data_IF_105692753067
#
_entry.id   IF_105692753067
#
_cell.length_a   1.000
_cell.length_b   1.000
_cell.length_c   1.000
_cell.angle_alpha   90.00
_cell.angle_beta   90.00
_cell.angle_gamma   90.00
#
_symmetry.space_group_name_H-M   'P 1'
#
loop_
_entity.id
_entity.type
_entity.pdbx_description
1 polymer ?
#
# COMPACT_ATOMS: atom_id res chain seq x y z
N UNK A 1 -35.38 36.45 -8.13
CA UNK A 1 -33.93 35.52 -9.11
C UNK A 1 -33.53 34.50 -8.32
N UNK A 2 -33.90 33.25 -8.31
CA UNK A 2 -33.64 32.38 -7.70
C UNK A 2 -32.26 31.36 -8.67
N UNK A 3 -31.13 31.39 -7.88
CA UNK A 3 -29.87 30.44 -8.26
C UNK A 3 -30.02 29.42 -8.17
N UNK A 4 -30.44 28.19 -9.63
CA UNK A 4 -30.35 27.38 -9.37
C UNK A 4 -28.63 26.65 -9.51
N UNK A 5 -28.13 26.42 -8.11
CA UNK A 5 -27.44 25.92 -8.23
C UNK A 5 -27.31 24.27 -8.64
N UNK A 6 -26.49 24.16 -10.09
CA UNK A 6 -26.49 22.80 -10.51
C UNK A 6 -25.90 21.76 -9.02
N UNK A 7 -26.92 21.03 -8.87
CA UNK A 7 -25.94 19.41 -7.88
C UNK A 7 -25.27 18.84 -8.95
N UNK A 8 -24.59 18.89 -10.11
CA UNK A 8 -24.00 17.93 -10.61
C UNK A 8 -22.73 17.02 -9.42
N UNK A 9 -22.62 15.83 -9.44
CA UNK A 9 -22.26 14.81 -8.64
C UNK A 9 -20.97 15.02 -9.26
N UNK A 10 -19.77 15.55 -8.25
CA UNK A 10 -18.44 15.87 -7.58
C UNK A 10 -17.69 14.52 -8.54
N UNK A 11 -16.92 14.56 -9.69
CA UNK A 11 -16.29 13.84 -10.40
C UNK A 11 -15.25 13.05 -9.46
N UNK A 12 -15.38 11.84 -9.41
CA UNK A 12 -14.70 11.09 -8.52
C UNK A 12 -13.35 11.23 -8.49
N UNK A 13 -12.73 11.05 -7.28
CA UNK A 13 -10.96 11.63 -6.89
C UNK A 13 -10.26 11.03 -7.51
N UNK A 14 -9.23 11.23 -8.50
CA UNK A 14 -8.38 11.02 -9.56
C UNK A 14 -7.68 10.26 -8.52
N UNK A 15 -7.12 9.39 -9.53
CA UNK A 15 -5.76 7.94 -8.40
C UNK A 15 -4.73 8.43 -10.38
N UNK A 16 -3.92 8.95 -9.90
CA UNK A 16 -2.72 9.01 -11.60
C UNK A 16 -1.76 7.98 -11.69
N UNK A 17 -1.36 7.04 -10.69
CA UNK A 17 -0.59 6.21 -10.73
C UNK A 17 -1.43 4.69 -10.13
N UNK A 18 -0.91 3.64 -10.65
CA UNK A 18 -1.03 1.72 -10.47
C UNK A 18 0.26 2.01 -9.95
N UNK A 19 0.60 1.40 -8.35
CA UNK A 19 1.23 0.63 -7.85
C UNK A 19 1.05 -0.78 -7.61
N UNK A 20 2.47 -1.70 -7.59
CA UNK A 20 1.94 -3.07 -7.66
C UNK A 20 3.83 -3.49 -6.77
N UNK A 21 3.05 -4.74 -5.97
CA UNK A 21 4.07 -5.20 -4.89
C UNK A 21 3.63 -5.94 -4.03
N UNK A 22 4.04 -5.92 -2.50
CA UNK A 22 3.15 -7.13 -2.12
C UNK A 22 2.60 -6.61 -0.76
N UNK A 23 0.93 -6.89 -0.97
CA UNK A 23 0.05 -6.33 0.23
C UNK A 23 -0.08 -7.04 1.71
N UNK A 24 0.30 -6.43 3.09
CA UNK A 24 0.19 -7.08 4.09
C UNK A 24 -1.05 -6.05 5.09
N UNK A 25 -1.30 -7.51 6.39
CA UNK A 25 -2.36 -6.45 7.34
C UNK A 25 -1.31 -5.44 8.13
N UNK A 26 -2.36 -4.60 8.33
CA UNK A 26 -1.60 -3.79 9.77
C UNK A 26 -1.57 -4.17 10.90
N UNK A 27 -1.79 -5.73 11.84
CA UNK A 27 -1.06 -6.39 12.39
C UNK A 27 0.02 -6.90 11.96
N UNK A 28 0.04 -7.49 10.46
CA UNK A 28 1.56 -7.80 10.05
C UNK A 28 2.70 -6.82 10.09
N UNK A 29 1.91 -5.62 9.52
CA UNK A 29 3.12 -4.81 9.13
C UNK A 29 3.68 -4.32 11.12
N UNK A 30 2.90 -3.85 12.15
CA UNK A 30 2.90 -3.91 13.58
C UNK A 30 4.24 -4.95 14.09
N UNK A 31 3.95 -5.91 13.69
CA UNK A 31 4.05 -7.30 14.39
C UNK A 31 5.57 -7.02 14.05
N UNK A 32 6.00 -6.73 12.71
CA UNK A 32 7.50 -6.78 11.70
C UNK A 32 8.47 -5.34 12.29
N UNK A 33 7.21 -4.32 12.35
CA UNK A 33 7.99 -3.33 13.11
C UNK A 33 8.53 -3.67 14.45
N UNK A 34 7.61 -3.98 15.52
CA UNK A 34 8.20 -4.20 16.18
C UNK A 34 8.84 -5.48 16.52
N UNK A 35 9.50 -6.24 15.79
CA UNK A 35 10.20 -6.91 16.32
C UNK A 35 11.50 -6.68 15.93
N UNK A 36 11.54 -5.76 14.80
CA UNK A 36 13.28 -4.41 14.66
C UNK A 36 13.38 -3.68 15.34
N UNK A 37 12.29 -3.23 16.28
CA UNK A 37 12.35 -2.03 16.89
C UNK A 37 12.36 -2.12 18.47
N UNK A 38 12.53 -3.60 18.38
CA UNK A 38 12.11 -4.36 19.86
C UNK A 38 11.28 -3.48 21.18
N UNK A 39 11.03 -3.19 20.42
CA UNK A 39 9.48 -3.00 21.09
C UNK A 39 7.76 -2.88 20.65
N UNK A 40 7.06 -3.21 21.51
CA UNK A 40 5.85 -3.48 20.95
C UNK A 40 4.80 -1.87 20.58
N UNK A 41 4.44 -2.06 19.17
CA UNK A 41 4.21 -1.38 18.48
C UNK A 41 2.57 -1.28 18.05
N UNK A 42 1.76 -0.28 18.54
CA UNK A 42 -0.13 -0.63 18.27
C UNK A 42 -0.31 -0.54 16.33
N UNK A 43 -0.88 -1.45 16.01
CA UNK A 43 -1.64 -0.95 14.67
C UNK A 43 -1.99 0.18 13.77
N UNK A 44 -2.29 0.85 14.90
CA UNK A 44 -3.52 1.91 14.83
C UNK A 44 -2.70 3.30 15.02
N UNK A 45 -2.32 3.67 16.56
CA UNK A 45 -1.65 4.39 17.10
C UNK A 45 -0.14 4.51 16.74
N UNK A 46 0.48 3.76 16.42
CA UNK A 46 2.05 3.32 15.80
C UNK A 46 2.28 3.76 14.37
N UNK A 47 1.37 3.52 13.52
CA UNK A 47 1.48 3.43 12.43
C UNK A 47 2.11 4.35 11.37
N UNK A 48 2.56 5.38 11.98
CA UNK A 48 3.96 6.43 11.68
C UNK A 48 5.65 5.74 12.02
N UNK A 49 5.33 5.19 13.27
CA UNK A 49 6.58 4.23 13.95
C UNK A 49 7.13 3.57 12.69
N UNK A 50 5.58 2.66 12.38
CA UNK A 50 5.97 1.67 11.85
C UNK A 50 6.09 1.80 10.47
N UNK A 51 5.61 2.80 9.97
CA UNK A 51 5.93 3.11 8.38
C UNK A 51 7.67 3.48 8.41
N UNK A 52 8.12 3.89 9.62
CA UNK A 52 9.52 4.20 9.44
C UNK A 52 10.50 3.31 9.57
N UNK A 53 10.04 2.63 10.54
CA UNK A 53 11.24 1.84 10.95
C UNK A 53 11.41 0.45 9.67
N UNK A 54 9.66 0.49 8.52
CA UNK A 54 9.83 -0.65 7.71
C UNK A 54 10.32 0.04 6.41
N UNK A 55 10.51 1.33 6.39
CA UNK A 55 10.98 2.12 5.25
C UNK A 55 12.30 1.56 5.34
N UNK A 56 13.52 1.98 6.66
CA UNK A 56 14.25 1.96 6.69
C UNK A 56 14.98 0.65 6.47
N UNK A 57 14.07 -0.70 6.43
CA UNK A 57 14.23 -1.80 6.25
C UNK A 57 14.16 -2.21 4.70
N UNK A 58 13.04 -1.52 3.81
CA UNK A 58 12.47 -1.99 2.28
C UNK A 58 13.56 -0.85 1.58
N UNK A 59 13.84 0.09 2.01
CA UNK A 59 14.88 1.30 1.05
C UNK A 59 15.80 0.31 0.07
N UNK A 60 16.60 -0.37 0.89
CA UNK A 60 17.88 -1.12 0.69
C UNK A 60 17.53 -1.69 -0.57
N UNK A 61 16.32 -2.33 -0.62
CA UNK A 61 15.68 -3.70 -1.12
C UNK A 61 15.58 -3.48 -2.51
N UNK A 62 14.97 -1.45 -2.32
CA UNK A 62 14.41 -0.62 -3.98
C UNK A 62 12.91 -0.80 -3.57
N UNK A 63 12.12 -1.14 -2.56
CA UNK A 63 11.06 -1.45 -2.04
C UNK A 63 10.50 0.01 -1.60
N UNK A 64 10.10 0.47 -1.72
CA UNK A 64 8.78 1.82 -0.74
C UNK A 64 7.52 0.54 0.14
N UNK A 65 7.63 1.61 1.02
CA UNK A 65 6.43 1.18 1.94
C UNK A 65 5.64 1.85 2.57
N UNK A 66 4.59 1.74 2.25
CA UNK A 66 2.76 2.25 3.28
C UNK A 66 1.54 2.13 3.56
N UNK A 67 0.85 2.65 4.01
CA UNK A 67 -0.44 1.96 3.60
C UNK A 67 -1.04 2.52 2.30
N UNK A 68 -2.00 1.65 1.74
CA UNK A 68 -3.01 1.61 0.65
C UNK A 68 -3.90 1.17 0.77
N UNK A 69 -4.90 1.67 0.18
CA UNK A 69 -6.24 0.90 -0.32
C UNK A 69 -7.44 2.61 0.22
N UNK A 70 -8.89 2.61 -0.01
CA UNK A 70 -9.52 3.24 -0.04
C UNK A 70 -10.09 3.50 2.49
N UNK A 71 -9.38 2.32 2.34
CA UNK A 71 -9.75 2.65 4.04
C UNK A 71 -8.22 2.47 4.84
N UNK A 72 -7.94 3.90 5.35
CA UNK A 72 -7.07 4.07 6.10
C UNK A 72 -6.33 2.78 7.50
N UNK A 73 -5.55 2.79 7.03
CA UNK A 73 -5.34 1.54 8.14
C UNK A 73 -5.09 0.35 8.02
N UNK A 74 -5.81 -0.27 6.95
CA UNK A 74 -6.38 -1.40 7.00
C UNK A 74 -5.53 -2.45 6.60
N UNK A 75 -4.31 -1.77 4.97
CA UNK A 75 -3.53 -2.51 4.58
C UNK A 75 -2.20 -1.41 4.09
N UNK A 76 -1.28 -2.54 4.49
CA UNK A 76 0.25 -1.68 4.06
C UNK A 76 0.76 -2.67 2.72
N UNK A 77 1.47 -2.01 1.89
CA UNK A 77 2.42 -2.52 0.76
C UNK A 77 3.59 -2.35 0.80
N UNK A 78 4.26 -3.27 0.85
CA UNK A 78 5.82 -3.07 -0.42
C UNK A 78 5.94 -2.46 -2.05
N UNK A 79 5.86 -1.56 -2.17
CA UNK A 79 5.50 -1.15 -3.53
C UNK A 79 7.10 -1.38 -4.46
N UNK A 80 7.07 -2.08 -5.42
CA UNK A 80 8.21 -2.62 -6.07
C UNK A 80 7.72 -2.06 -7.54
N UNK A 81 6.75 -1.50 -7.67
CA UNK A 81 6.03 -1.27 -9.41
C UNK A 81 5.35 -0.25 -9.30
N UNK A 82 5.50 0.47 -9.90
CA UNK A 82 4.42 2.24 -10.04
C UNK A 82 4.94 2.45 -11.81
N UNK A 83 3.44 2.99 -11.97
CA UNK A 83 3.66 3.58 -13.44
C UNK A 83 2.27 4.05 -13.27
N UNK A 84 2.55 5.23 -13.96
CA UNK A 84 1.01 6.36 -14.43
C UNK A 84 -0.08 5.34 -14.70
N UNK A 85 -1.09 5.51 -14.19
CA UNK A 85 -2.27 5.50 -14.81
C UNK A 85 -3.70 6.39 -14.66
N UNK A 86 -4.49 6.42 -15.66
CA UNK A 86 -5.85 7.63 -15.46
C UNK A 86 -6.97 6.48 -14.48
N UNK A 87 -6.73 6.56 -13.36
CA UNK A 87 -7.75 5.81 -12.59
C UNK A 87 -8.54 6.84 -11.65
N UNK A 88 -9.76 6.26 -10.99
CA UNK A 88 -10.21 6.66 -10.43
C UNK A 88 -10.65 6.34 -9.04
N UNK A 89 -11.52 6.89 -7.86
CA UNK A 89 -11.62 6.27 -6.77
C UNK A 89 -13.03 5.31 -6.75
N UNK A 90 -12.44 4.30 -6.05
CA UNK A 90 -13.87 3.18 -6.70
C UNK A 90 -13.81 2.60 -8.47
N UNK A 91 -13.26 2.76 -9.39
CA UNK A 91 -12.89 2.09 -10.20
C UNK A 91 -12.78 0.72 -9.97
N UNK A 92 -13.76 0.02 -11.04
CA UNK A 92 -13.56 -1.50 -11.28
C UNK A 92 -12.52 -2.21 -11.24
N UNK A 93 -11.82 -2.97 -9.78
CA UNK A 93 -10.23 -3.47 -10.19
C UNK A 93 -10.38 -4.47 -11.46
N UNK A 94 -11.03 -4.78 -12.09
CA UNK A 94 -11.61 -5.50 -13.70
C UNK A 94 -10.43 -4.83 -14.50
N UNK A 95 -11.28 -3.11 -14.60
CA UNK A 95 -10.15 -2.26 -15.58
C UNK A 95 -8.84 -2.22 -15.22
N UNK A 96 -8.37 -2.34 -13.86
CA UNK A 96 -7.03 -2.16 -13.61
C UNK A 96 -6.08 -3.06 -14.08
N UNK A 97 -5.39 -2.54 -15.10
CA UNK A 97 -4.07 -4.03 -15.56
C UNK A 97 -3.05 -4.21 -14.51
N UNK A 98 -3.09 -5.82 -14.38
CA UNK A 98 -2.71 -6.31 -12.88
C UNK A 98 -1.53 -6.22 -13.46
N UNK A 99 -0.52 -6.24 -12.61
CA UNK A 99 1.37 -5.92 -12.35
C UNK A 99 1.66 -7.84 -12.13
N UNK A 100 2.07 -8.00 -13.01
CA UNK A 100 2.80 -9.73 -12.32
C UNK A 100 4.38 -9.20 -11.67
N UNK A 101 4.85 -10.03 -10.64
CA UNK A 101 6.02 -10.73 -10.13
C UNK A 101 6.99 -10.07 -11.16
N UNK A 102 8.13 -9.32 -10.50
CA UNK A 102 9.15 -9.43 -11.32
C UNK A 102 10.75 -9.72 -10.79
N UNK A 103 11.81 -8.77 -10.93
CA UNK A 103 13.08 -9.27 -10.31
C UNK A 103 13.07 -8.43 -9.02
N UNK A 104 12.52 -7.47 -8.91
CA UNK A 104 12.54 -6.23 -7.94
C UNK A 104 12.12 -7.17 -6.90
N UNK A 105 10.46 -7.93 -6.78
CA UNK A 105 9.58 -8.35 -6.09
C UNK A 105 10.48 -9.51 -5.46
N UNK A 106 11.14 -10.44 -6.36
CA UNK A 106 12.14 -11.34 -5.71
C UNK A 106 12.68 -10.51 -3.68
N UNK A 107 13.34 -10.09 -4.20
CA UNK A 107 14.01 -9.11 -2.89
C UNK A 107 12.89 -8.63 -1.86
N UNK A 108 11.57 -8.33 -2.05
CA UNK A 108 10.60 -7.73 -1.21
C UNK A 108 10.08 -9.40 -0.74
N UNK A 109 9.69 -10.14 -1.42
CA UNK A 109 9.23 -11.30 -1.14
C UNK A 109 10.11 -11.89 0.00
N UNK A 110 11.56 -11.89 -0.19
CA UNK A 110 12.20 -12.66 0.67
C UNK A 110 12.52 -11.76 2.34
N UNK A 111 12.51 -10.56 2.29
CA UNK A 111 11.90 -9.61 3.07
C UNK A 111 11.00 -9.83 3.85
N UNK A 112 9.75 -10.32 3.52
CA UNK A 112 8.51 -11.10 3.94
C UNK A 112 8.71 -11.95 4.78
N UNK A 113 9.36 -13.04 4.14
CA UNK A 113 9.88 -14.39 4.40
C UNK A 113 10.57 -14.65 5.73
N UNK A 114 11.97 -13.45 5.77
CA UNK A 114 12.36 -13.29 6.79
C UNK A 114 11.97 -12.56 8.24
N UNK A 115 11.07 -11.96 7.50
CA UNK A 115 10.44 -11.53 8.86
C UNK A 115 9.30 -12.21 9.74
N UNK A 116 8.83 -13.65 8.94
CA UNK A 116 8.34 -14.93 9.15
C UNK A 116 6.52 -14.31 8.93
N UNK A 117 6.36 -13.39 7.61
CA UNK A 117 5.27 -13.05 7.59
C UNK A 117 4.43 -13.89 6.23
N UNK A 118 3.46 -14.68 6.64
CA UNK A 118 2.75 -15.69 5.86
C UNK A 118 2.10 -15.50 5.18
N UNK A 119 0.98 -14.38 5.67
CA UNK A 119 -0.20 -13.92 4.99
C UNK A 119 0.49 -12.67 4.43
N UNK A 120 0.19 -12.60 3.06
CA UNK A 120 0.56 -11.81 1.79
C UNK A 120 0.22 -11.77 0.47
N UNK A 121 -0.25 -10.88 -0.21
CA UNK A 121 -1.08 -11.16 -1.77
C UNK A 121 -0.27 -9.99 -2.42
N UNK A 122 0.58 -10.45 -3.54
CA UNK A 122 0.65 -9.49 -4.78
C UNK A 122 -0.31 -8.90 -5.25
N UNK A 123 -0.30 -7.52 -5.36
CA UNK A 123 -1.59 -6.85 -6.02
C UNK A 123 -1.32 -5.59 -6.36
N UNK A 124 -2.01 -5.06 -7.22
CA UNK A 124 -2.18 -3.87 -7.89
C UNK A 124 -3.35 -2.96 -7.75
N UNK A 125 -2.93 -1.67 -7.02
CA UNK A 125 -3.99 -0.99 -5.85
C UNK A 125 -3.48 0.53 -7.08
N UNK A 126 -4.70 1.33 -6.60
CA UNK A 126 -4.10 2.78 -7.57
C UNK A 126 -4.15 3.73 -6.20
N UNK A 127 -3.18 4.66 -6.92
CA UNK A 127 -2.82 6.42 -6.18
C UNK A 127 -3.17 7.21 -6.43
#
# INVERSE_FOLDING_TARGET
>A
MSATFSNQPQPAPRRRYRIGGYRISSDAAAQWASKLAGIELDPVRDSSTTRKVLLEKTVPVGANFRQVGEEAGVHWMLITQGEKFDGYKDMDPAQIPQFKPGERDVHALKLLQEAGIKEYEFATVLD
#
